data_IF_320171824273
#
_entry.id   IF_320171824273
#
_cell.length_a   1.000
_cell.length_b   1.000
_cell.length_c   1.000
_cell.angle_alpha   90.00
_cell.angle_beta   90.00
_cell.angle_gamma   90.00
#
_symmetry.space_group_name_H-M   'P 1'
#
loop_
_entity.id
_entity.type
_entity.pdbx_description
1 polymer ?
#
# COMPACT_ATOMS: atom_id res chain seq x y z
N UNK A 1 66.56 -55.55 -31.35
CA UNK A 1 65.53 -55.95 -30.08
C UNK A 1 65.10 -54.44 -29.34
N UNK A 2 63.87 -53.96 -29.84
CA UNK A 2 63.53 -52.47 -29.60
C UNK A 2 62.69 -52.52 -28.19
N UNK A 3 63.05 -51.71 -27.08
CA UNK A 3 62.34 -51.92 -25.37
C UNK A 3 60.64 -51.18 -26.18
N UNK A 4 59.98 -51.52 -25.50
CA UNK A 4 58.34 -51.31 -25.12
C UNK A 4 58.55 -50.58 -24.49
N UNK A 5 58.16 -48.86 -24.44
CA UNK A 5 57.46 -47.85 -23.60
C UNK A 5 56.22 -47.72 -23.18
N UNK A 6 55.57 -48.62 -22.32
CA UNK A 6 53.68 -47.98 -22.18
C UNK A 6 53.41 -46.96 -21.74
N UNK A 7 52.43 -46.03 -22.34
CA UNK A 7 51.90 -45.06 -22.47
C UNK A 7 50.94 -45.11 -21.53
N UNK A 8 50.47 -44.48 -20.63
CA UNK A 8 49.58 -44.30 -19.52
C UNK A 8 48.28 -43.30 -20.02
N UNK A 9 47.20 -43.84 -20.49
CA UNK A 9 46.55 -42.95 -20.85
C UNK A 9 45.53 -42.43 -19.28
N UNK A 10 45.29 -41.00 -19.78
CA UNK A 10 44.38 -40.25 -18.76
C UNK A 10 43.05 -40.14 -18.87
N UNK A 11 42.05 -40.78 -18.14
CA UNK A 11 40.76 -40.98 -18.51
C UNK A 11 40.41 -39.72 -18.74
N UNK A 12 39.56 -39.43 -19.83
CA UNK A 12 39.20 -38.43 -20.26
C UNK A 12 37.44 -38.22 -19.64
N UNK A 13 37.54 -37.69 -18.38
CA UNK A 13 36.13 -36.99 -17.94
C UNK A 13 35.10 -36.62 -18.79
N UNK A 14 34.03 -37.66 -19.37
CA UNK A 14 33.00 -36.70 -20.19
C UNK A 14 32.59 -36.50 -19.09
N UNK A 15 31.84 -35.39 -18.51
CA UNK A 15 30.56 -34.62 -18.27
C UNK A 15 29.71 -34.29 -19.27
N UNK A 16 28.10 -34.72 -19.68
CA UNK A 16 27.57 -34.13 -20.34
C UNK A 16 27.17 -32.82 -19.58
N UNK A 17 27.32 -32.04 -21.18
CA UNK A 17 26.82 -30.39 -20.92
C UNK A 17 26.28 -30.05 -20.03
N UNK A 18 26.45 -29.13 -18.98
CA UNK A 18 25.12 -29.50 -18.13
C UNK A 18 24.84 -28.13 -18.98
N UNK A 19 22.97 -28.36 -19.26
CA UNK A 19 22.41 -27.52 -19.12
C UNK A 19 22.13 -26.28 -19.25
N UNK A 20 22.41 -25.03 -19.80
CA UNK A 20 22.79 -23.88 -19.36
C UNK A 20 21.92 -23.41 -18.04
N UNK A 21 22.20 -22.96 -17.11
CA UNK A 21 21.11 -22.78 -15.81
C UNK A 21 20.39 -21.69 -16.49
N UNK A 22 18.98 -21.69 -16.79
CA UNK A 22 18.26 -20.84 -17.04
C UNK A 22 18.50 -19.19 -16.00
N UNK A 23 18.86 -17.93 -16.59
CA UNK A 23 19.13 -16.77 -15.85
C UNK A 23 17.43 -16.60 -14.96
N UNK A 24 17.58 -15.92 -13.62
CA UNK A 24 17.23 -16.21 -12.71
C UNK A 24 16.20 -15.26 -13.47
N UNK A 25 16.51 -14.12 -13.95
CA UNK A 25 16.14 -12.52 -14.11
C UNK A 25 15.39 -12.76 -15.28
N UNK A 26 16.06 -13.67 -16.33
CA UNK A 26 14.84 -13.86 -17.36
C UNK A 26 14.25 -14.95 -17.13
N UNK A 27 14.13 -15.89 -16.11
CA UNK A 27 13.10 -16.72 -16.10
C UNK A 27 12.06 -16.09 -15.11
N UNK A 28 12.36 -14.87 -13.96
CA UNK A 28 11.63 -13.87 -13.71
C UNK A 28 10.49 -13.48 -14.70
N UNK A 29 11.24 -12.70 -15.46
CA UNK A 29 10.59 -11.75 -16.91
C UNK A 29 9.62 -12.84 -17.44
N UNK A 30 9.80 -13.99 -17.76
CA UNK A 30 9.33 -15.03 -18.62
C UNK A 30 7.52 -14.98 -17.56
N UNK A 31 8.27 -15.35 -16.78
CA UNK A 31 6.58 -15.68 -15.30
C UNK A 31 5.66 -14.85 -15.26
N UNK A 32 6.34 -13.59 -15.10
CA UNK A 32 5.56 -11.80 -15.16
C UNK A 32 4.55 -11.76 -16.44
N UNK A 33 5.36 -12.04 -17.35
CA UNK A 33 4.94 -12.35 -18.99
C UNK A 33 3.65 -13.07 -18.96
N UNK A 34 4.05 -14.35 -18.79
CA UNK A 34 2.64 -15.46 -18.58
C UNK A 34 1.66 -15.55 -17.53
N UNK A 35 1.81 -14.50 -16.42
CA UNK A 35 0.94 -14.38 -15.46
C UNK A 35 -0.03 -12.81 -15.92
N UNK A 36 0.70 -12.16 -16.74
CA UNK A 36 0.19 -10.94 -17.06
C UNK A 36 -0.85 -11.26 -18.25
N UNK A 37 -0.39 -12.31 -19.33
CA UNK A 37 -1.29 -12.97 -20.57
C UNK A 37 -2.28 -14.12 -19.80
N UNK A 38 -2.37 -14.49 -19.21
CA UNK A 38 -2.95 -15.25 -18.62
C UNK A 38 -4.10 -14.48 -17.73
N UNK A 39 -3.99 -13.26 -17.22
CA UNK A 39 -5.00 -12.86 -16.48
C UNK A 39 -5.87 -12.15 -17.66
N UNK A 40 -4.98 -11.53 -19.02
CA UNK A 40 -5.79 -10.99 -20.49
C UNK A 40 -6.58 -11.83 -20.53
N UNK A 41 -6.13 -12.88 -21.33
CA UNK A 41 -6.88 -13.73 -21.68
C UNK A 41 -8.47 -14.03 -20.87
N UNK A 42 -8.28 -14.15 -19.50
CA UNK A 42 -9.37 -14.71 -18.67
C UNK A 42 -10.46 -12.79 -18.76
N UNK A 43 -9.40 -12.09 -18.69
CA UNK A 43 -10.92 -10.19 -18.74
C UNK A 43 -11.30 -10.74 -20.04
N UNK A 44 -10.74 -10.96 -21.22
CA UNK A 44 -10.99 -10.76 -22.74
C UNK A 44 -12.64 -11.76 -22.90
N UNK A 45 -13.16 -12.87 -21.50
CA UNK A 45 -13.46 -13.97 -21.18
C UNK A 45 -15.15 -13.28 -20.37
N UNK A 46 -14.79 -12.88 -19.34
CA UNK A 46 -14.91 -12.07 -17.95
C UNK A 46 -16.25 -11.59 -19.00
N UNK A 47 -17.21 -11.65 -17.98
CA UNK A 47 -19.36 -11.01 -17.96
C UNK A 47 -19.53 -10.61 -17.00
N UNK A 48 -19.18 -9.53 -16.65
CA UNK A 48 -19.36 -8.46 -15.17
C UNK A 48 -20.49 -8.29 -15.07
N UNK A 49 -21.52 -8.10 -13.99
CA UNK A 49 -22.62 -8.34 -13.69
C UNK A 49 -23.25 -6.57 -14.20
N UNK A 50 -24.63 -7.20 -14.80
CA UNK A 50 -25.13 -6.26 -15.34
C UNK A 50 -25.31 -4.69 -15.00
N UNK A 51 -25.28 -5.03 -13.23
CA UNK A 51 -25.38 -3.35 -12.66
C UNK A 51 -24.02 -3.07 -12.18
N UNK A 52 -23.42 -3.88 -12.86
CA UNK A 52 -21.63 -2.84 -12.49
C UNK A 52 -21.05 -2.31 -13.40
N UNK A 53 -21.18 -0.95 -13.34
CA UNK A 53 -20.25 0.25 -13.56
C UNK A 53 -19.35 -0.24 -15.22
N UNK A 54 -19.31 -0.28 -16.03
CA UNK A 54 -18.62 -0.65 -17.43
C UNK A 54 -17.00 -0.29 -16.60
N UNK A 55 -16.44 0.50 -16.46
CA UNK A 55 -15.46 0.88 -16.21
C UNK A 55 -14.86 0.18 -14.66
N UNK A 56 -15.56 -0.41 -13.97
CA UNK A 56 -15.09 -1.28 -12.80
C UNK A 56 -15.37 -2.79 -13.51
N UNK A 57 -15.53 -2.79 -14.30
CA UNK A 57 -15.30 -4.78 -14.90
C UNK A 57 -13.90 -5.35 -14.86
N UNK A 58 -12.55 -3.90 -15.14
CA UNK A 58 -11.33 -5.20 -14.72
C UNK A 58 -11.34 -5.32 -12.98
N UNK A 59 -10.95 -4.04 -12.61
CA UNK A 59 -11.21 -4.30 -10.99
C UNK A 59 -12.33 -5.19 -10.57
N UNK A 60 -13.32 -5.78 -10.55
CA UNK A 60 -14.04 -6.74 -10.11
C UNK A 60 -13.39 -8.14 -10.94
N UNK A 61 -13.13 -8.16 -12.18
CA UNK A 61 -12.85 -9.55 -12.76
C UNK A 61 -11.63 -9.94 -11.73
N UNK A 62 -10.75 -8.68 -11.06
CA UNK A 62 -9.05 -9.20 -10.52
C UNK A 62 -9.84 -9.26 -9.18
N UNK A 63 -10.65 -8.77 -8.78
CA UNK A 63 -11.28 -9.41 -7.18
C UNK A 63 -11.62 -10.90 -7.90
N UNK A 64 -12.50 -11.43 -8.36
CA UNK A 64 -12.93 -12.56 -8.74
C UNK A 64 -11.84 -13.73 -8.52
N UNK A 65 -10.57 -13.29 -9.63
CA UNK A 65 -9.13 -14.00 -9.74
C UNK A 65 -8.78 -14.11 -8.84
N UNK A 66 -8.75 -12.73 -7.41
CA UNK A 66 -8.06 -13.14 -6.18
C UNK A 66 -8.90 -14.20 -5.29
N UNK A 67 -10.04 -14.42 -5.26
CA UNK A 67 -11.01 -15.58 -4.89
C UNK A 67 -10.49 -16.93 -5.00
N UNK A 68 -10.07 -17.10 -6.32
CA UNK A 68 -9.54 -18.03 -7.27
C UNK A 68 -8.79 -18.95 -6.58
N UNK A 69 -8.91 -20.11 -5.50
CA UNK A 69 -8.19 -21.05 -4.61
C UNK A 69 -7.52 -21.60 -5.61
N UNK A 70 -7.68 -22.13 -7.22
CA UNK A 70 -7.11 -22.68 -7.98
C UNK A 70 -5.68 -22.45 -7.81
N UNK A 71 -5.36 -20.69 -7.49
CA UNK A 71 -4.35 -19.99 -7.81
C UNK A 71 -3.48 -19.88 -6.71
N UNK A 72 -1.87 -20.27 -6.70
CA UNK A 72 -1.43 -20.52 -5.07
C UNK A 72 -1.66 -18.65 -4.48
N UNK A 73 -1.17 -19.19 -3.18
CA UNK A 73 -1.62 -18.06 -2.02
C UNK A 73 -0.78 -16.82 -1.99
N UNK A 74 0.04 -16.69 -2.92
CA UNK A 74 1.22 -15.29 -3.11
C UNK A 74 0.47 -14.97 -4.65
N UNK A 75 0.18 -15.41 -5.50
CA UNK A 75 -0.72 -14.77 -6.71
C UNK A 75 -1.68 -14.47 -6.55
N UNK A 76 -2.49 -15.47 -6.11
CA UNK A 76 -4.12 -14.11 -5.46
C UNK A 76 -3.70 -12.63 -4.89
N UNK A 77 -2.80 -13.09 -3.64
CA UNK A 77 -2.02 -11.61 -2.88
C UNK A 77 -1.64 -10.72 -4.40
N UNK A 78 -1.47 -10.82 -5.16
CA UNK A 78 -0.76 -10.17 -5.79
C UNK A 78 -1.50 -9.69 -7.08
N UNK A 79 -2.57 -10.45 -7.55
CA UNK A 79 -3.86 -10.20 -8.48
C UNK A 79 -4.74 -9.12 -7.38
N UNK A 80 -4.77 -9.20 -6.02
CA UNK A 80 -5.25 -8.28 -4.56
C UNK A 80 -5.19 -7.02 -5.11
N UNK A 81 -3.35 -6.92 -5.08
CA UNK A 81 -2.97 -5.79 -5.13
C UNK A 81 -3.07 -5.09 -6.41
N UNK A 82 -3.29 -5.62 -7.32
CA UNK A 82 -3.64 -5.11 -9.12
C UNK A 82 -4.51 -4.51 -8.81
N UNK A 83 -5.77 -5.46 -8.46
CA UNK A 83 -7.51 -5.27 -7.60
C UNK A 83 -7.45 -3.36 -8.24
N UNK A 84 -6.66 -3.50 -6.57
CA UNK A 84 -6.73 -2.19 -6.01
C UNK A 84 -5.55 -0.96 -6.45
N UNK A 85 -4.98 -0.87 -7.55
CA UNK A 85 -3.93 -0.22 -8.29
C UNK A 85 -5.17 0.09 -9.58
N UNK A 86 -5.97 -0.97 -10.07
CA UNK A 86 -7.00 -0.36 -10.95
C UNK A 86 -7.71 0.22 -10.64
N UNK A 87 -8.94 0.22 -9.28
CA UNK A 87 -9.67 0.58 -8.75
C UNK A 87 -9.24 2.27 -8.83
N UNK A 88 -7.97 1.85 -8.00
CA UNK A 88 -7.87 3.31 -7.49
C UNK A 88 -7.41 4.22 -8.63
N UNK A 89 -6.96 3.85 -9.79
CA UNK A 89 -6.54 4.52 -10.81
C UNK A 89 -8.23 4.62 -11.62
N UNK A 90 -8.97 3.89 -11.51
CA UNK A 90 -9.84 4.34 -12.45
C UNK A 90 -10.70 5.81 -11.37
N UNK A 91 -11.07 5.39 -10.20
CA UNK A 91 -11.75 6.34 -9.44
C UNK A 91 -10.73 7.83 -9.37
N UNK A 92 -9.59 7.72 -9.93
CA UNK A 92 -8.82 9.10 -10.02
C UNK A 92 -9.20 9.59 -11.82
N UNK A 93 -9.15 8.48 -12.58
CA UNK A 93 -9.13 9.10 -14.08
C UNK A 93 -10.33 9.64 -14.43
N UNK A 94 -11.42 9.30 -13.60
CA UNK A 94 -12.89 9.10 -13.72
C UNK A 94 -13.47 10.58 -13.54
N UNK A 95 -12.55 11.24 -12.60
CA UNK A 95 -12.64 12.27 -11.47
C UNK A 95 -11.86 13.74 -12.16
N UNK A 96 -11.52 13.02 -13.54
CA UNK A 96 -10.02 14.17 -13.63
C UNK A 96 -10.95 14.78 -15.30
N UNK A 97 -12.25 14.18 -15.34
CA UNK A 97 -12.87 14.65 -16.93
C UNK A 97 -12.07 13.90 -18.04
N UNK A 98 -12.95 13.86 -19.35
CA UNK A 98 -11.95 13.44 -20.53
C UNK A 98 -11.04 14.23 -20.72
N UNK A 99 -10.12 14.81 -21.47
CA UNK A 99 -9.29 15.50 -22.05
C UNK A 99 -10.13 16.62 -23.26
N UNK A 100 -11.37 16.51 -23.17
CA UNK A 100 -11.42 17.45 -24.06
C UNK A 100 -12.35 18.82 -23.42
N UNK A 101 -11.40 19.73 -24.04
CA UNK A 101 -11.53 21.15 -23.39
C UNK A 101 -13.09 21.84 -23.42
N UNK A 102 -14.43 21.38 -23.90
CA UNK A 102 -15.31 22.17 -24.69
C UNK A 102 -16.57 22.03 -23.47
N UNK A 103 -16.43 21.11 -22.24
CA UNK A 103 -16.96 20.66 -20.88
C UNK A 103 -16.48 21.87 -20.33
N UNK A 104 -17.93 22.60 -19.77
CA UNK A 104 -17.73 23.40 -19.00
C UNK A 104 -18.21 22.70 -17.43
N UNK A 105 -17.22 22.57 -15.94
CA UNK A 105 -17.39 21.89 -15.26
C UNK A 105 -18.06 22.66 -14.67
N UNK A 106 -19.58 22.93 -14.51
CA UNK A 106 -20.11 22.82 -13.06
C UNK A 106 -20.10 21.56 -12.72
N UNK A 107 -19.46 21.06 -11.22
CA UNK A 107 -19.55 20.28 -10.73
C UNK A 107 -20.29 19.35 -10.47
N UNK A 108 -20.37 18.19 -10.92
CA UNK A 108 -21.45 17.78 -11.36
C UNK A 108 -21.02 16.76 -9.50
N UNK A 109 -22.77 16.12 -9.03
CA UNK A 109 -22.34 14.84 -8.97
C UNK A 109 -21.29 13.72 -9.05
N UNK A 110 -19.87 13.83 -9.05
CA UNK A 110 -18.81 13.64 -9.93
C UNK A 110 -19.58 12.09 -10.20
N UNK A 111 -20.25 10.79 -10.07
CA UNK A 111 -20.88 9.55 -9.84
C UNK A 111 -21.74 9.77 -9.54
N UNK A 112 -22.31 7.99 -9.93
CA UNK A 112 -23.68 7.95 -9.62
C UNK A 112 -23.76 7.44 -8.55
N UNK A 113 -25.13 7.25 -8.08
CA UNK A 113 -25.10 6.25 -6.69
C UNK A 113 -25.16 4.89 -7.13
N UNK A 114 -25.01 4.14 -7.86
CA UNK A 114 -24.71 2.56 -8.46
C UNK A 114 -22.96 2.63 -8.50
N UNK A 115 -22.08 3.85 -8.48
CA UNK A 115 -21.00 3.81 -8.75
C UNK A 115 -20.36 3.67 -7.10
N UNK A 116 -20.64 4.28 -6.49
CA UNK A 116 -20.34 4.69 -4.96
C UNK A 116 -20.59 3.27 -4.39
N UNK A 117 -21.69 2.54 -4.68
CA UNK A 117 -22.32 1.23 -4.38
C UNK A 117 -21.60 0.17 -4.93
N UNK A 118 -21.12 0.38 -5.82
CA UNK A 118 -20.27 -0.96 -6.63
C UNK A 118 -19.02 -0.63 -5.90
N UNK A 119 -18.48 0.42 -6.12
CA UNK A 119 -16.60 0.85 -5.73
C UNK A 119 -16.89 -0.03 -3.57
N UNK A 120 -17.47 0.53 -3.13
CA UNK A 120 -17.92 -0.08 -2.30
C UNK A 120 -17.93 -1.34 -1.49
N UNK A 121 -18.89 -1.98 -2.55
CA UNK A 121 -18.85 -3.64 -2.42
C UNK A 121 -16.98 -4.31 -2.87
N UNK A 122 -16.43 -3.57 -4.16
CA UNK A 122 -15.31 -3.74 -4.09
C UNK A 122 -14.34 -4.00 -2.82
N UNK A 123 -14.50 -2.56 -2.50
CA UNK A 123 -13.62 -2.65 -1.28
C UNK A 123 -14.00 -3.38 -0.03
N UNK A 124 -15.12 -3.55 -0.02
CA UNK A 124 -15.51 -4.57 1.18
C UNK A 124 -14.95 -6.03 1.10
N UNK A 125 -15.36 -6.22 -0.19
CA UNK A 125 -14.92 -7.89 -0.66
C UNK A 125 -13.38 -7.58 -0.55
N UNK A 126 -12.95 -7.21 -1.44
CA UNK A 126 -11.56 -7.44 -1.02
C UNK A 126 -10.65 -7.15 0.52
N UNK A 127 -10.97 -6.24 1.21
CA UNK A 127 -10.45 -6.15 2.70
C UNK A 127 -11.16 -7.17 2.93
N UNK A 128 -12.06 -7.77 3.04
CA UNK A 128 -13.13 -9.18 3.92
C UNK A 128 -11.88 -10.24 3.37
N UNK A 129 -11.52 -10.30 1.62
CA UNK A 129 -10.76 -11.88 1.13
C UNK A 129 -9.51 -11.61 2.22
N UNK A 130 -8.75 -10.01 1.91
CA UNK A 130 -7.29 -10.02 2.84
C UNK A 130 -7.45 -10.73 4.33
N UNK A 131 -8.06 -10.11 5.10
CA UNK A 131 -8.08 -10.08 6.28
C UNK A 131 -9.03 -11.55 6.37
N UNK A 132 -9.55 -12.60 6.15
CA UNK A 132 -10.53 -13.81 6.70
C UNK A 132 -9.56 -14.60 6.15
N UNK A 133 -9.36 -14.73 4.59
CA UNK A 133 -8.82 -15.65 4.36
C UNK A 133 -7.42 -15.57 3.90
N UNK A 134 -6.45 -14.82 3.48
CA UNK A 134 -5.54 -14.58 2.87
C UNK A 134 -4.27 -14.51 3.92
N UNK A 135 -4.57 -13.46 4.55
CA UNK A 135 -3.45 -13.21 6.05
C UNK A 135 -3.49 -14.40 6.97
N UNK A 136 -4.73 -14.91 7.74
CA UNK A 136 -4.75 -16.52 7.99
C UNK A 136 -4.14 -17.27 7.50
N UNK A 137 -4.15 -17.53 5.90
CA UNK A 137 -3.61 -18.65 4.93
C UNK A 137 -1.87 -18.27 5.29
N UNK A 138 -1.47 -17.07 5.15
CA UNK A 138 -0.24 -16.58 5.06
C UNK A 138 0.41 -17.03 6.81
N UNK A 139 -0.32 -16.65 7.59
CA UNK A 139 0.24 -16.94 8.82
C UNK A 139 0.52 -18.58 9.24
N UNK A 140 -0.38 -19.64 8.49
CA UNK A 140 -0.43 -20.87 8.71
C UNK A 140 1.08 -21.56 7.62
N UNK A 141 1.29 -20.66 6.87
CA UNK A 141 2.88 -20.76 6.13
C UNK A 141 3.92 -20.90 7.06
N UNK A 142 5.10 -21.48 6.82
CA UNK A 142 6.25 -21.55 8.08
C UNK A 142 6.64 -20.37 7.82
N UNK A 143 6.39 -19.52 8.96
CA UNK A 143 6.93 -18.25 9.32
C UNK A 143 5.96 -17.09 10.02
N UNK A 144 4.72 -17.22 9.29
CA UNK A 144 4.01 -16.04 9.48
C UNK A 144 4.54 -15.02 8.65
N UNK A 145 4.26 -15.06 7.21
CA UNK A 145 5.03 -13.89 6.59
C UNK A 145 4.52 -12.61 7.01
N UNK A 146 3.42 -12.02 7.51
CA UNK A 146 3.33 -11.16 7.97
C UNK A 146 2.83 -10.85 9.67
N UNK A 147 3.78 -10.30 10.15
CA UNK A 147 3.20 -10.15 11.95
C UNK A 147 2.85 -9.05 12.66
N UNK A 148 2.37 -8.76 13.45
CA UNK A 148 2.10 -7.71 14.14
C UNK A 148 3.22 -7.03 15.47
N UNK A 149 3.44 -5.82 16.04
CA UNK A 149 4.45 -5.33 16.56
C UNK A 149 3.99 -6.08 18.04
N UNK A 150 3.16 -6.12 18.40
CA UNK A 150 2.46 -6.88 19.56
C UNK A 150 2.90 -7.87 20.00
N UNK A 151 2.96 -8.88 18.86
CA UNK A 151 3.43 -10.01 18.79
C UNK A 151 5.15 -10.74 18.97
N UNK A 152 5.89 -9.66 18.58
CA UNK A 152 7.28 -9.59 18.73
C UNK A 152 8.05 -10.23 20.16
N UNK A 153 9.10 -10.92 20.26
CA UNK A 153 9.71 -10.98 21.38
C UNK A 153 10.38 -9.71 21.71
N UNK A 154 10.67 -9.99 22.96
CA UNK A 154 11.15 -9.08 23.81
C UNK A 154 12.54 -8.36 22.87
N UNK A 155 13.35 -9.61 22.23
CA UNK A 155 14.53 -9.10 21.60
C UNK A 155 14.18 -8.08 20.14
N UNK A 156 13.34 -8.80 19.60
CA UNK A 156 13.08 -8.54 18.49
C UNK A 156 11.62 -7.03 18.83
N UNK A 157 11.49 -6.57 20.20
CA UNK A 157 10.60 -5.65 20.02
C UNK A 157 11.58 -4.51 20.69
N UNK A 158 12.66 -4.67 21.12
CA UNK A 158 14.18 -4.05 21.23
C UNK A 158 15.04 -3.30 19.31
N UNK A 159 15.00 -4.27 19.09
CA UNK A 159 15.45 -4.26 17.95
C UNK A 159 14.59 -3.31 16.77
N UNK A 160 13.07 -3.55 16.70
CA UNK A 160 12.15 -2.43 16.84
C UNK A 160 12.18 -0.96 17.03
N UNK A 161 12.27 -1.15 17.94
CA UNK A 161 12.91 -0.10 18.21
C UNK A 161 13.78 0.98 18.31
N UNK A 162 14.95 0.24 17.96
CA UNK A 162 16.30 0.96 17.51
C UNK A 162 15.90 1.23 15.76
N UNK A 163 15.41 0.22 15.52
CA UNK A 163 14.99 0.63 13.69
C UNK A 163 13.85 1.55 13.94
N UNK A 164 12.82 1.54 14.13
CA UNK A 164 12.00 3.20 14.65
C UNK A 164 12.78 4.20 14.70
N UNK A 165 13.53 4.31 16.11
CA UNK A 165 14.62 5.74 16.23
C UNK A 165 15.51 5.92 14.94
N UNK A 166 15.90 5.41 14.36
CA UNK A 166 16.56 5.64 13.53
C UNK A 166 16.38 5.17 12.26
N UNK A 167 15.20 4.78 11.76
CA UNK A 167 15.09 5.08 10.41
C UNK A 167 13.85 5.62 10.50
N UNK A 168 12.88 5.34 11.31
CA UNK A 168 11.05 5.83 10.69
C UNK A 168 11.00 7.13 11.26
N UNK A 169 11.60 7.29 12.94
CA UNK A 169 11.14 8.64 13.54
C UNK A 169 11.64 9.77 12.89
N UNK A 170 12.88 9.62 12.17
CA UNK A 170 13.11 11.03 11.73
C UNK A 170 12.55 11.38 10.46
N UNK A 171 11.39 10.65 9.41
CA UNK A 171 10.63 10.75 8.79
C UNK A 171 9.48 11.09 8.82
N UNK A 172 9.25 10.81 10.36
CA UNK A 172 8.11 11.36 10.95
C UNK A 172 7.75 13.11 11.62
N UNK A 173 6.67 13.91 10.75
CA UNK A 173 6.32 15.16 11.40
C UNK A 173 4.97 15.48 11.63
N UNK A 174 4.90 14.81 12.77
CA UNK A 174 3.93 15.59 13.56
C UNK A 174 3.27 16.98 12.65
N UNK A 175 2.04 17.18 12.59
CA UNK A 175 1.12 18.72 12.06
C UNK A 175 0.23 18.44 13.33
N UNK A 176 0.43 19.44 14.40
CA UNK A 176 -0.96 19.65 14.80
C UNK A 176 -1.85 20.84 14.37
N UNK A 177 -3.09 20.32 14.39
CA UNK A 177 -5.02 20.47 14.12
C UNK A 177 -5.23 21.50 14.86
N UNK A 178 -5.16 22.88 14.58
CA UNK A 178 -5.96 23.80 15.98
C UNK A 178 -5.80 25.29 15.14
N UNK A 179 -6.97 26.14 15.83
CA UNK A 179 -7.57 27.18 14.65
C UNK A 179 -5.92 28.42 14.11
N UNK A 180 -5.04 28.49 14.95
CA UNK A 180 -4.02 28.89 14.21
C UNK A 180 -3.34 27.77 13.45
N UNK A 181 -3.36 26.56 13.35
CA UNK A 181 -2.77 25.56 12.11
C UNK A 181 -3.78 25.07 10.93
N UNK A 182 -4.37 25.49 10.31
CA UNK A 182 -5.59 24.83 9.56
C UNK A 182 -4.99 23.61 9.05
N UNK A 183 -6.35 22.72 8.52
CA UNK A 183 -6.06 21.03 8.05
C UNK A 183 -5.07 21.40 7.10
N UNK A 184 -3.84 20.15 7.12
CA UNK A 184 -2.72 20.53 6.45
C UNK A 184 -3.44 19.96 4.84
N UNK A 185 -2.50 20.23 4.14
CA UNK A 185 -2.87 19.52 2.39
C UNK A 185 -2.24 18.10 2.36
N UNK A 186 -3.64 17.29 2.20
CA UNK A 186 -2.68 15.62 2.18
C UNK A 186 -2.42 14.98 0.53
N UNK A 187 -1.39 14.50 0.38
CA UNK A 187 -1.12 14.13 -1.23
C UNK A 187 -1.95 12.44 -1.01
N UNK A 188 -2.54 12.79 -2.63
CA UNK A 188 -2.99 11.19 -3.12
C UNK A 188 -2.33 10.42 -3.10
N UNK A 189 -2.99 8.99 -2.62
CA UNK A 189 -2.40 7.82 -2.62
C UNK A 189 -2.09 7.66 -0.75
N UNK A 190 -1.68 8.69 -0.28
CA UNK A 190 -0.65 8.90 0.98
C UNK A 190 -1.39 8.46 2.38
N UNK A 191 -0.72 7.34 3.10
CA UNK A 191 -1.48 6.69 4.16
C UNK A 191 -1.08 7.70 5.25
N UNK A 192 -1.99 8.21 6.26
CA UNK A 192 -1.97 9.55 6.99
C UNK A 192 -2.98 8.64 8.46
N UNK A 193 -2.23 9.05 9.53
CA UNK A 193 -2.90 9.00 11.34
C UNK A 193 -3.58 9.88 11.25
N UNK A 194 -4.78 10.42 11.85
CA UNK A 194 -5.78 11.35 12.20
C UNK A 194 -5.15 10.95 13.84
N UNK A 195 -4.30 11.55 14.22
CA UNK A 195 -4.16 11.35 16.15
C UNK A 195 -5.18 11.90 16.89
N UNK A 196 -5.88 12.18 17.72
CA UNK A 196 -6.86 12.23 18.99
C UNK A 196 -5.77 12.55 20.21
N UNK A 197 -5.16 13.90 20.69
CA UNK A 197 -4.52 14.39 21.79
C UNK A 197 -5.46 15.24 22.59
N UNK A 198 -4.85 14.50 24.36
CA UNK A 198 -4.77 14.97 25.30
C UNK A 198 -4.25 15.71 26.12
N UNK A 199 -3.87 16.70 26.05
CA UNK A 199 -3.53 17.91 27.47
C UNK A 199 -3.76 18.86 28.10
N UNK A 200 -3.03 18.56 28.91
CA UNK A 200 -3.57 20.08 29.97
C UNK A 200 -2.93 21.54 29.35
N UNK A 201 -4.32 22.28 29.13
CA UNK A 201 -4.33 23.50 28.92
C UNK A 201 -3.60 24.70 29.78
N UNK A 202 -2.52 25.36 28.99
CA UNK A 202 -1.38 26.15 30.00
C UNK A 202 -1.80 26.85 30.75
N UNK A 203 -1.67 26.58 32.27
CA UNK A 203 -2.32 27.41 32.84
C UNK A 203 -3.71 27.25 33.99
N UNK A 204 -4.01 26.12 32.96
CA UNK A 204 -5.36 25.52 34.04
C UNK A 204 -5.70 24.02 34.05
N UNK A 205 -6.46 23.62 35.24
CA UNK A 205 -6.56 22.22 35.25
C UNK A 205 -7.41 21.67 34.31
N UNK A 206 -7.60 22.62 32.93
CA UNK A 206 -8.81 21.97 32.15
C UNK A 206 -8.08 21.03 30.66
N UNK A 207 -8.50 19.88 30.42
CA UNK A 207 -7.72 19.38 29.66
C UNK A 207 -8.44 19.83 28.06
N UNK A 208 -7.65 19.98 27.39
CA UNK A 208 -8.05 19.91 25.89
C UNK A 208 -7.83 19.56 24.39
N UNK A 209 -8.50 18.60 24.15
CA UNK A 209 -8.61 17.45 22.41
C UNK A 209 -7.48 18.41 21.97
N UNK A 210 -6.86 18.22 21.36
CA UNK A 210 -6.48 18.55 20.28
C UNK A 210 -6.06 17.22 18.75
N UNK A 211 -5.77 17.74 17.90
CA UNK A 211 -5.72 17.03 16.85
C UNK A 211 -4.25 16.80 16.12
N UNK A 212 -3.73 15.77 15.48
CA UNK A 212 -2.51 15.94 15.07
C UNK A 212 -2.08 14.99 13.79
N UNK A 213 -2.11 15.46 12.66
CA UNK A 213 -1.55 14.80 11.23
C UNK A 213 -0.31 14.10 11.42
N UNK A 214 0.18 12.62 10.86
CA UNK A 214 1.12 11.91 10.83
C UNK A 214 1.14 11.40 9.49
N UNK A 215 2.02 11.74 8.72
CA UNK A 215 2.15 10.94 7.49
C UNK A 215 3.09 9.34 7.58
N UNK A 216 2.43 8.42 7.21
CA UNK A 216 3.41 7.29 7.50
C UNK A 216 4.69 7.34 5.74
N UNK A 217 5.34 7.04 6.07
CA UNK A 217 6.66 7.72 5.45
C UNK A 217 6.62 6.79 3.75
N UNK A 218 6.89 7.19 3.03
CA UNK A 218 7.05 6.26 1.80
C UNK A 218 8.38 5.99 1.46
N UNK A 219 9.51 6.88 1.94
CA UNK A 219 10.46 6.40 0.91
C UNK A 219 11.17 5.02 2.05
N UNK A 220 10.59 5.14 2.85
CA UNK A 220 11.22 3.44 3.25
C UNK A 220 10.34 2.45 2.40
N UNK A 221 10.45 1.17 2.49
CA UNK A 221 9.46 0.12 2.20
C UNK A 221 8.29 0.05 3.38
N UNK A 222 7.41 -0.08 3.08
CA UNK A 222 6.12 -0.44 4.01
C UNK A 222 6.23 -1.68 4.26
N UNK A 223 6.81 -2.83 4.08
CA UNK A 223 6.90 -3.86 4.30
C UNK A 223 8.32 -3.92 4.94
N UNK A 224 8.28 -4.21 6.26
CA UNK A 224 9.61 -3.79 7.40
C UNK A 224 10.35 -5.74 7.55
N UNK A 225 11.19 -6.15 7.05
CA UNK A 225 11.66 -6.91 7.35
C UNK A 225 12.09 -7.09 8.62
N UNK A 226 11.04 -8.40 9.71
CA UNK A 226 11.78 -8.25 10.94
C UNK A 226 12.87 -9.26 11.37
N UNK A 227 13.58 -9.14 12.10
CA UNK A 227 14.81 -10.16 12.53
C UNK A 227 14.33 -11.47 12.55
N UNK A 228 15.22 -12.25 11.87
CA UNK A 228 15.40 -13.79 11.82
C UNK A 228 15.66 -14.40 13.00
N UNK A 229 14.90 -15.35 13.62
CA UNK A 229 15.63 -15.62 15.31
C UNK A 229 16.58 -16.55 14.99
N UNK A 230 17.65 -16.71 15.99
CA UNK A 230 18.87 -17.49 15.42
C UNK A 230 19.10 -18.93 15.83
N UNK A 231 17.77 -19.88 16.07
CA UNK A 231 17.38 -20.64 15.92
C UNK A 231 16.16 -21.46 15.40
N UNK A 232 16.48 -21.14 14.13
CA UNK A 232 15.49 -21.48 13.46
C UNK A 232 15.51 -23.02 12.33
N UNK A 233 15.43 -24.04 12.97
CA UNK A 233 15.47 -25.31 11.96
C UNK A 233 14.92 -25.44 10.71
N UNK A 234 15.94 -24.78 9.70
CA UNK A 234 15.64 -25.07 7.85
C UNK A 234 15.30 -23.32 7.56
N UNK A 235 15.41 -23.68 6.57
CA UNK A 235 14.87 -22.42 5.33
C UNK A 235 14.14 -20.76 5.98
N UNK A 236 14.55 -19.83 6.38
CA UNK A 236 13.94 -18.68 5.84
C UNK A 236 12.65 -18.71 6.16
N UNK A 237 11.96 -18.57 7.43
CA UNK A 237 10.73 -17.68 7.90
C UNK A 237 11.04 -16.48 7.62
N UNK A 238 10.85 -15.56 7.25
CA UNK A 238 11.10 -14.60 6.40
C UNK A 238 9.61 -13.93 7.18
N UNK A 239 9.98 -12.88 8.19
CA UNK A 239 8.28 -11.73 8.30
C UNK A 239 8.52 -10.75 8.19
N UNK A 240 7.32 -9.75 7.73
CA UNK A 240 7.28 -8.50 7.55
C UNK A 240 6.31 -7.88 8.43
N UNK A 241 6.64 -6.87 9.05
CA UNK A 241 5.59 -6.19 9.66
C UNK A 241 4.75 -4.57 8.38
N UNK A 242 4.04 -4.46 8.53
CA UNK A 242 3.62 -3.27 8.16
C UNK A 242 4.02 -1.54 8.65
N UNK A 243 4.80 -0.95 8.10
CA UNK A 243 5.19 0.75 8.63
C UNK A 243 4.13 0.95 9.30
N UNK A 244 3.13 1.45 9.23
CA UNK A 244 1.78 1.59 9.43
C UNK A 244 1.63 1.58 10.81
N UNK A 245 1.73 -0.06 11.07
CA UNK A 245 1.50 -0.88 12.57
C UNK A 245 3.11 -0.54 12.89
N UNK A 246 4.22 0.04 12.96
CA UNK A 246 5.33 0.25 13.73
C UNK A 246 5.06 1.71 13.78
N UNK A 247 4.33 2.70 13.29
CA UNK A 247 4.16 3.62 13.61
C UNK A 247 3.17 4.06 14.78
N UNK A 248 2.14 3.47 14.42
CA UNK A 248 0.94 3.00 15.55
C UNK A 248 1.79 2.94 16.94
N UNK A 249 2.47 1.40 16.95
CA UNK A 249 3.06 0.68 18.38
C UNK A 249 4.02 2.25 18.82
N UNK A 250 4.18 3.06 18.17
CA UNK A 250 5.85 3.97 18.63
C UNK A 250 4.73 5.40 18.86
N UNK A 251 3.60 5.38 18.59
CA UNK A 251 2.93 6.70 18.35
C UNK A 251 2.81 7.85 20.05
N UNK A 252 3.22 6.94 20.79
CA UNK A 252 3.58 7.82 22.21
C UNK A 252 4.70 8.56 22.02
N UNK A 253 5.57 8.44 21.89
CA UNK A 253 7.06 8.82 21.30
C UNK A 253 6.85 9.92 20.27
N UNK A 254 5.90 9.69 19.87
CA UNK A 254 6.07 11.23 18.95
C UNK A 254 5.58 13.01 19.47
N UNK A 255 4.90 12.12 21.06
CA UNK A 255 3.74 13.11 21.12
C UNK A 255 4.58 13.46 23.34
N UNK A 256 5.72 13.79 23.41
CA UNK A 256 5.93 13.66 25.15
C UNK A 256 5.36 15.12 25.35
N UNK A 257 4.67 14.78 26.48
CA UNK A 257 3.86 14.98 27.26
C UNK A 257 2.37 15.45 27.19
N UNK A 258 1.78 14.78 25.75
CA UNK A 258 0.39 14.29 25.53
C UNK A 258 0.28 13.20 25.93
N UNK A 259 -1.02 12.86 26.13
CA UNK A 259 -1.07 11.28 25.93
C UNK A 259 -2.23 11.67 24.60
N UNK A 260 -2.04 9.92 23.73
CA UNK A 260 -2.57 9.85 22.68
C UNK A 260 -3.69 8.85 23.09
N UNK A 261 -5.16 9.45 22.81
CA UNK A 261 -6.41 8.76 22.97
C UNK A 261 -6.55 7.54 22.17
N UNK A 262 -6.74 8.14 20.86
CA UNK A 262 -7.00 7.65 19.59
C UNK A 262 -6.14 7.72 18.13
N UNK A 263 -5.97 6.75 17.37
CA UNK A 263 -5.19 7.21 16.27
C UNK A 263 -6.08 6.22 15.00
N UNK A 264 -6.45 6.97 14.11
CA UNK A 264 -6.91 6.10 12.77
C UNK A 264 -6.33 6.70 11.83
N UNK A 265 -6.29 5.29 10.81
CA UNK A 265 -5.75 5.35 9.60
C UNK A 265 -6.93 6.28 8.67
N UNK A 266 -5.97 7.12 7.37
CA UNK A 266 -7.19 7.77 6.24
C UNK A 266 -6.14 7.86 5.36
N UNK A 267 -6.84 7.76 4.12
CA UNK A 267 -6.03 7.94 2.85
C UNK A 267 -6.99 8.65 1.79
N UNK A 268 -6.87 9.79 1.00
CA UNK A 268 -6.96 10.34 0.16
C UNK A 268 -6.50 10.10 -0.93
N UNK A 269 -7.55 9.83 -2.26
CA UNK A 269 -7.44 10.20 -3.63
C UNK A 269 -8.14 11.36 -3.79
N UNK A 270 -7.23 11.58 -4.80
CA UNK A 270 -7.37 12.68 -6.07
C UNK A 270 -7.24 13.05 -7.14
N UNK A 271 -7.22 13.33 -8.36
CA UNK A 271 -6.96 13.92 -9.49
C UNK A 271 -5.47 14.56 -8.87
N UNK A 272 -4.14 14.23 -9.75
CA UNK A 272 -2.57 14.94 -9.82
C UNK A 272 -3.26 15.88 -11.22
N UNK A 273 -2.82 17.17 -10.95
CA UNK A 273 -3.29 17.88 -12.18
C UNK A 273 -1.92 17.70 -13.27
N UNK A 274 -1.96 17.73 -13.99
CA UNK A 274 -1.34 17.71 -15.34
C UNK A 274 -0.84 18.85 -15.77
N UNK A 275 0.62 19.53 -14.96
CA UNK A 275 1.42 20.45 -15.92
C UNK A 275 0.97 20.18 -17.12
N UNK A 276 0.69 21.40 -18.06
CA UNK A 276 0.20 21.77 -19.39
C UNK A 276 2.03 22.17 -20.03
N UNK A 277 2.34 21.31 -21.23
CA UNK A 277 3.48 21.77 -21.56
C UNK A 277 3.79 23.19 -22.28
N UNK A 278 3.03 23.83 -22.08
CA UNK A 278 2.33 25.03 -23.09
C UNK A 278 2.74 26.60 -21.74
N UNK A 279 3.28 25.75 -20.21
CA UNK A 279 2.77 26.51 -19.07
C UNK A 279 4.64 27.38 -19.21
N UNK A 280 4.09 29.03 -19.25
CA UNK A 280 5.33 29.56 -19.34
C UNK A 280 5.86 29.59 -18.21
N UNK A 281 6.87 29.01 -17.89
CA UNK A 281 7.93 29.01 -16.79
C UNK A 281 8.55 30.36 -16.30
N UNK A 282 8.76 31.26 -16.55
CA UNK A 282 8.56 32.48 -17.21
C UNK A 282 7.88 33.53 -15.38
N UNK A 283 6.73 33.18 -15.58
CA UNK A 283 5.78 34.10 -14.77
C UNK A 283 6.34 33.63 -12.71
N UNK A 284 6.76 34.74 -12.53
CA UNK A 284 7.10 34.29 -11.03
C UNK A 284 5.77 34.39 -9.95
N UNK A 285 4.73 34.77 -10.64
CA UNK A 285 3.61 34.26 -9.37
C UNK A 285 2.87 32.76 -9.72
N UNK A 286 2.63 32.55 -8.12
CA UNK A 286 2.61 31.05 -7.11
C UNK A 286 2.11 30.17 -8.06
N UNK A 287 1.62 29.97 -9.20
CA UNK A 287 0.72 29.27 -10.03
C UNK A 287 0.47 27.51 -9.62
N UNK A 288 2.01 27.00 -9.38
CA UNK A 288 2.73 26.08 -8.90
C UNK A 288 1.84 25.43 -7.16
N UNK A 289 1.63 26.56 -6.30
CA UNK A 289 1.66 26.14 -5.17
C UNK A 289 -0.10 26.01 -4.60
N UNK A 290 -0.64 26.23 -5.44
CA UNK A 290 -2.24 26.45 -5.54
C UNK A 290 -2.89 25.09 -6.08
N UNK A 291 -2.82 24.94 -7.10
CA UNK A 291 -2.94 24.02 -8.31
C UNK A 291 -3.45 22.30 -7.52
N UNK A 292 -2.79 21.82 -6.78
CA UNK A 292 -3.44 20.81 -6.05
C UNK A 292 -4.34 21.16 -4.98
N UNK A 293 -4.61 22.01 -4.04
CA UNK A 293 -5.42 22.55 -3.50
C UNK A 293 -6.71 22.88 -4.27
N UNK A 294 -6.88 22.20 -5.80
CA UNK A 294 -8.21 22.46 -6.67
C UNK A 294 -8.60 20.94 -6.88
N UNK A 295 -7.66 20.32 -6.88
CA UNK A 295 -8.30 18.86 -7.18
C UNK A 295 -9.25 18.30 -6.03
N UNK A 296 -10.67 18.32 -6.05
CA UNK A 296 -11.37 18.07 -4.99
C UNK A 296 -10.64 16.56 -4.70
N UNK A 297 -11.34 15.98 -3.26
CA UNK A 297 -11.09 14.39 -2.90
C UNK A 297 -12.14 13.56 -4.21
N UNK A 298 -11.83 12.91 -4.03
CA UNK A 298 -12.88 11.74 -5.18
C UNK A 298 -13.16 10.56 -4.12
N UNK A 299 -12.02 10.29 -3.27
CA UNK A 299 -12.34 9.42 -2.70
C UNK A 299 -11.60 9.12 -1.32
N UNK A 300 -12.00 9.07 0.08
CA UNK A 300 -11.59 9.07 1.11
C UNK A 300 -11.78 7.54 1.91
N UNK A 301 -10.80 7.00 2.27
CA UNK A 301 -10.53 6.01 3.36
C UNK A 301 -10.41 5.72 4.20
N UNK A 302 -11.32 5.54 5.25
CA UNK A 302 -11.03 5.22 6.34
C UNK A 302 -11.13 4.65 7.72
N UNK A 303 -10.57 4.25 8.19
CA UNK A 303 -10.76 2.60 9.61
C UNK A 303 -11.97 2.86 9.54
N UNK A 304 -12.27 1.42 9.99
CA UNK A 304 -13.83 0.97 9.81
C UNK A 304 -14.49 1.65 11.33
N UNK A 305 -13.47 1.85 12.33
CA UNK A 305 -13.47 1.71 14.11
C UNK A 305 -13.52 3.20 14.12
N UNK A 306 -13.60 4.75 12.73
CA UNK A 306 -13.38 5.61 12.99
C UNK A 306 -14.73 6.13 13.65
N UNK A 307 -14.67 7.40 14.49
CA UNK A 307 -15.83 7.49 15.29
C UNK A 307 -16.54 8.79 14.42
N UNK A 308 -18.07 8.56 14.32
CA UNK A 308 -19.10 9.31 13.00
C UNK A 308 -18.23 10.98 13.29
N UNK A 309 -18.29 11.31 14.14
CA UNK A 309 -18.19 12.84 14.72
C UNK A 309 -16.71 13.06 14.15
N UNK A 310 -15.90 12.29 14.42
CA UNK A 310 -14.40 12.36 13.74
C UNK A 310 -14.22 12.06 11.93
N UNK A 311 -15.15 11.65 11.80
CA UNK A 311 -15.09 11.24 10.01
C UNK A 311 -15.99 12.43 9.82
N UNK A 312 -16.83 13.21 10.34
CA UNK A 312 -17.64 13.89 9.58
C UNK A 312 -16.20 15.07 9.18
N UNK A 313 -16.04 15.33 10.48
CA UNK A 313 -14.89 16.60 10.80
C UNK A 313 -14.01 16.39 9.74
N UNK A 314 -13.31 15.27 9.90
CA UNK A 314 -12.17 14.96 8.90
C UNK A 314 -12.83 15.55 7.00
N UNK A 315 -14.04 14.56 6.90
CA UNK A 315 -14.04 14.83 5.77
C UNK A 315 -14.50 16.30 5.24
N UNK A 316 -15.01 16.87 5.85
CA UNK A 316 -15.57 18.33 5.92
C UNK A 316 -13.96 19.15 5.17
N UNK A 317 -12.75 19.19 6.40
CA UNK A 317 -11.61 19.84 6.61
C UNK A 317 -11.54 19.22 4.64
N UNK A 318 -11.27 17.97 4.24
CA UNK A 318 -10.99 17.34 3.23
C UNK A 318 -11.28 17.81 2.16
N UNK A 319 -12.78 17.89 2.04
CA UNK A 319 -13.90 18.73 0.65
C UNK A 319 -14.29 17.13 0.56
N UNK A 320 -14.09 16.63 0.92
CA UNK A 320 -14.36 14.49 0.57
C UNK A 320 -16.09 14.50 0.24
N UNK A 321 -16.75 14.06 -1.14
CA UNK A 321 -18.08 14.05 -0.83
C UNK A 321 -18.69 13.01 0.00
N UNK A 322 -20.02 12.84 0.39
CA UNK A 322 -20.46 12.16 1.31
C UNK A 322 -20.64 11.02 1.20
N UNK A 323 -20.67 10.41 -0.26
CA UNK A 323 -20.94 9.36 -0.67
C UNK A 323 -19.37 8.53 -1.37
N UNK A 324 -18.41 9.44 -1.37
CA UNK A 324 -16.71 9.08 -1.37
C UNK A 324 -16.00 8.69 -0.41
N UNK A 325 -16.84 8.41 0.81
CA UNK A 325 -16.41 8.05 2.48
C UNK A 325 -16.45 6.66 2.06
N UNK A 326 -14.95 6.10 2.45
CA UNK A 326 -15.17 4.56 2.53
C UNK A 326 -14.62 3.96 3.96
N UNK A 327 -15.38 3.35 4.79
CA UNK A 327 -14.79 2.50 5.95
C UNK A 327 -14.16 1.35 5.42
N UNK A 328 -12.85 0.99 5.90
CA UNK A 328 -12.48 0.05 4.98
C UNK A 328 -11.69 -0.81 7.01
N UNK A 329 -12.86 -2.33 6.77
CA UNK A 329 -12.22 -3.14 7.63
C UNK A 329 -10.75 -4.02 7.51
N UNK A 330 -9.56 -3.41 7.47
CA UNK A 330 -8.44 -4.22 7.40
C UNK A 330 -7.54 -2.92 6.85
N UNK A 331 -6.36 -3.22 5.98
CA UNK A 331 -5.45 -2.94 5.79
C UNK A 331 -5.78 -1.70 4.49
N UNK A 332 -5.76 -0.58 4.50
CA UNK A 332 -5.71 0.12 3.47
C UNK A 332 -4.50 0.05 2.22
N UNK A 333 -4.76 0.36 1.48
CA UNK A 333 -3.44 0.81 0.46
C UNK A 333 -3.31 -0.92 0.00
N UNK A 334 -4.00 -1.19 -0.63
CA UNK A 334 -3.77 -2.73 -1.35
C UNK A 334 -2.97 -2.65 -2.40
N UNK A 335 -2.89 -1.58 -3.04
CA UNK A 335 -1.82 -1.70 -4.57
C UNK A 335 -0.48 -1.55 -3.80
N UNK A 336 -0.09 -1.75 -2.95
CA UNK A 336 1.34 -2.18 -2.06
C UNK A 336 1.48 -3.90 -2.10
N UNK A 337 0.82 -4.32 -1.93
CA UNK A 337 0.66 -5.64 -1.51
C UNK A 337 1.79 -6.43 -2.81
N UNK A 338 1.65 -5.80 -3.70
CA UNK A 338 2.71 -5.95 -5.23
C UNK A 338 4.11 -6.10 -4.61
N UNK A 339 4.53 -4.47 -3.96
CA UNK A 339 6.03 -4.96 -3.21
C UNK A 339 6.36 -6.18 -2.31
N UNK A 340 5.34 -6.00 -1.34
CA UNK A 340 5.66 -7.29 -0.39
C UNK A 340 5.84 -8.84 -1.04
N UNK A 341 4.96 -8.90 -2.33
CA UNK A 341 5.66 -10.27 -3.05
C UNK A 341 6.55 -10.17 -3.89
N UNK A 342 7.17 -9.18 -4.70
CA UNK A 342 8.43 -8.41 -5.15
C UNK A 342 9.40 -8.57 -3.89
N UNK A 343 9.26 -8.32 -2.71
CA UNK A 343 10.23 -9.06 -1.84
C UNK A 343 10.41 -10.30 -1.11
N UNK A 344 9.31 -10.90 -1.49
CA UNK A 344 9.04 -12.64 -0.94
C UNK A 344 10.27 -13.02 -2.48
N UNK A 345 9.73 -13.42 -3.70
CA UNK A 345 10.21 -13.56 -4.99
C UNK A 345 11.69 -13.34 -4.77
N UNK A 346 12.24 -12.31 -4.73
CA UNK A 346 13.54 -11.45 -5.29
C UNK A 346 14.94 -11.43 -4.35
N UNK A 347 14.57 -12.59 -3.14
CA UNK A 347 15.44 -12.41 -1.81
C UNK A 347 17.08 -12.89 -2.43
N UNK A 348 17.83 -12.61 -3.38
CA UNK A 348 19.34 -12.74 -2.80
C UNK A 348 20.03 -11.36 -3.62
N UNK A 349 19.12 -10.42 -4.04
CA UNK A 349 19.59 -9.22 -4.53
C UNK A 349 18.82 -7.87 -4.34
N UNK A 350 18.23 -7.69 -2.90
CA UNK A 350 17.49 -6.55 -2.43
C UNK A 350 18.92 -5.73 -1.28
N UNK A 351 19.86 -6.22 -0.79
CA UNK A 351 20.38 -5.83 -0.08
C UNK A 351 21.56 -4.25 -0.53
N UNK A 352 21.54 -4.25 -2.01
CA UNK A 352 22.32 -2.92 -2.06
C UNK A 352 21.52 -1.53 -2.55
N UNK A 353 20.39 -1.62 -1.97
CA UNK A 353 19.96 0.14 -2.57
C UNK A 353 18.73 -0.51 -2.01
N UNK A 354 18.03 0.16 -0.47
CA UNK A 354 16.93 0.94 -0.17
C UNK A 354 17.19 1.00 1.44
#
# INVERSE_FOLDING_TARGET
MASTQQSFATPTNRFPPGTPADDPARSRQRRVAERAKSLAVGFARYRPPASLPRGLAEPSYLCDESHNTARPLLERLRILGLMATSLDQFCVDQASGSDDPEEDFEQPSLFSAEFYEAVSALLERSSRLLRRELLPALAQERGSLMRQPVTLTREQRVWLRSFFQAQIFPLLTPLAIDPGHPFPFISSYSLNFLVQLRGLKTGTATSVLNYARIKVPRLLSRFVEAPRPEVADGYNERSFLWSEEIVRFFLPELFPGLSVENAYLFRVLRPVPTLSPDADFSDPQPVLHHRHLLSSVVRLDVEADMPGAMLAWLANHLGAPVNGVYRIDGQMALFQLTDLINLVEGSEAVRALI
#
